data_IF_058155632188
#
_entry.id   IF_058155632188
#
_cell.length_a   1.000
_cell.length_b   1.000
_cell.length_c   1.000
_cell.angle_alpha   90.00
_cell.angle_beta   90.00
_cell.angle_gamma   90.00
#
_symmetry.space_group_name_H-M   'P 1'
#
loop_
_entity.id
_entity.type
_entity.pdbx_description
1 polymer ?
#
# COMPACT_ATOMS: atom_id res chain seq x y z
N UNK A 1 23.88 43.35 19.44
CA UNK A 1 24.62 43.50 18.05
C UNK A 1 25.72 42.13 17.96
N UNK A 2 24.93 41.23 17.48
CA UNK A 2 25.74 39.88 16.98
C UNK A 2 24.38 39.36 16.08
N UNK A 3 25.00 39.36 15.07
CA UNK A 3 25.75 38.97 13.81
C UNK A 3 25.97 37.55 13.65
N UNK A 4 25.70 37.13 12.21
CA UNK A 4 25.46 36.07 11.13
C UNK A 4 23.84 35.12 11.64
N UNK A 5 23.59 35.47 10.34
CA UNK A 5 22.89 34.61 9.18
C UNK A 5 22.69 35.26 7.94
N UNK A 6 23.88 34.81 7.56
CA UNK A 6 23.63 35.17 5.95
C UNK A 6 23.83 33.78 5.21
N UNK A 7 23.11 33.46 4.27
CA UNK A 7 23.69 32.35 3.10
C UNK A 7 23.38 30.74 3.41
N UNK A 8 22.03 30.73 2.69
CA UNK A 8 21.90 29.12 2.19
C UNK A 8 20.40 29.99 1.17
N UNK A 9 21.19 30.31 0.18
CA UNK A 9 20.08 30.39 -1.28
C UNK A 9 20.58 28.88 -1.78
N UNK A 10 19.25 27.73 -1.50
CA UNK A 10 18.74 26.60 -1.94
C UNK A 10 18.45 26.55 -3.00
N UNK A 11 19.18 26.68 -4.13
CA UNK A 11 19.29 26.14 -5.40
C UNK A 11 18.36 25.08 -5.64
N UNK A 12 17.19 25.91 -6.51
CA UNK A 12 16.32 24.57 -6.89
C UNK A 12 17.13 23.32 -7.45
N UNK A 13 16.88 22.32 -6.76
CA UNK A 13 16.63 20.92 -7.57
C UNK A 13 15.69 20.72 -8.06
N UNK A 14 15.20 20.15 -8.88
CA UNK A 14 14.69 19.45 -9.61
C UNK A 14 14.02 18.25 -8.73
N UNK A 15 12.61 18.35 -8.42
CA UNK A 15 11.78 17.18 -8.42
C UNK A 15 11.56 16.64 -9.44
N UNK A 16 12.62 15.57 -9.13
CA UNK A 16 12.93 14.26 -10.30
C UNK A 16 11.35 14.15 -9.29
N UNK A 17 10.81 13.13 -10.34
CA UNK A 17 9.01 12.80 -10.01
C UNK A 17 9.93 11.51 -9.95
N UNK A 18 10.25 10.76 -8.82
CA UNK A 18 10.67 9.39 -8.38
C UNK A 18 9.07 9.01 -9.16
N UNK A 19 8.86 8.50 -9.86
CA UNK A 19 7.95 7.42 -10.27
C UNK A 19 8.39 6.47 -9.48
N UNK A 20 7.66 6.12 -8.12
CA UNK A 20 7.81 4.66 -7.62
C UNK A 20 7.26 3.56 -8.87
N UNK A 21 8.51 2.99 -9.50
CA UNK A 21 8.21 1.93 -10.53
C UNK A 21 8.26 0.90 -9.13
N UNK A 22 7.09 0.67 -9.09
CA UNK A 22 7.36 -0.46 -7.75
C UNK A 22 7.50 -1.95 -8.58
N UNK A 23 9.07 -2.04 -8.70
CA UNK A 23 9.53 -3.08 -9.53
C UNK A 23 8.61 -4.94 -9.14
N UNK A 24 8.16 -4.89 -10.11
CA UNK A 24 7.35 -5.87 -10.52
C UNK A 24 8.32 -7.28 -10.13
N UNK A 25 7.77 -7.82 -8.80
CA UNK A 25 8.56 -9.20 -8.43
C UNK A 25 8.37 -9.94 -9.52
N UNK A 26 9.45 -10.83 -9.96
CA UNK A 26 8.77 -11.11 -11.27
C UNK A 26 8.25 -12.63 -10.70
N UNK A 27 7.04 -12.71 -10.48
CA UNK A 27 7.03 -14.06 -9.66
C UNK A 27 6.62 -15.28 -10.60
N UNK A 28 7.20 -16.19 -10.18
CA UNK A 28 7.26 -17.65 -10.84
C UNK A 28 6.69 -18.25 -11.62
N UNK A 29 6.80 -18.50 -12.63
CA UNK A 29 5.72 -18.88 -13.21
C UNK A 29 4.84 -19.80 -12.81
N UNK A 30 3.83 -19.68 -12.23
CA UNK A 30 3.17 -21.07 -11.64
C UNK A 30 2.79 -21.74 -12.70
N UNK A 31 2.66 -21.96 -14.31
CA UNK A 31 2.13 -22.49 -15.21
C UNK A 31 3.55 -22.62 -16.79
N UNK A 32 3.39 -24.18 -16.39
CA UNK A 32 4.69 -24.45 -17.35
C UNK A 32 4.09 -25.52 -19.04
N UNK A 33 4.86 -24.93 -20.16
CA UNK A 33 4.14 -25.91 -20.65
C UNK A 33 5.04 -27.08 -20.72
N UNK A 34 4.15 -28.21 -20.39
CA UNK A 34 5.31 -29.65 -20.87
C UNK A 34 5.62 -30.33 -21.95
N UNK A 35 5.06 -30.37 -23.01
CA UNK A 35 5.06 -30.57 -24.43
C UNK A 35 4.11 -29.75 -25.27
N UNK A 36 4.90 -29.37 -26.55
CA UNK A 36 4.36 -29.15 -27.64
C UNK A 36 5.21 -27.95 -27.67
N UNK A 37 4.62 -26.72 -28.98
CA UNK A 37 5.18 -25.03 -28.84
C UNK A 37 3.59 -24.56 -29.33
N UNK A 38 3.17 -23.85 -28.47
CA UNK A 38 1.94 -23.29 -28.69
C UNK A 38 2.36 -22.04 -29.42
N UNK A 39 1.77 -21.55 -30.08
CA UNK A 39 1.70 -20.08 -30.74
C UNK A 39 1.23 -18.89 -30.26
N UNK A 40 2.16 -17.91 -30.22
CA UNK A 40 1.32 -16.72 -29.03
C UNK A 40 -0.33 -16.09 -28.63
N UNK A 41 -0.66 -16.75 -30.31
CA UNK A 41 -2.44 -16.47 -29.87
C UNK A 41 -2.83 -17.45 -29.21
N UNK A 42 -2.60 -19.03 -28.97
CA UNK A 42 -2.86 -19.70 -28.25
C UNK A 42 -2.82 -19.41 -26.81
N UNK A 43 -1.73 -19.10 -26.24
CA UNK A 43 -1.60 -18.55 -24.95
C UNK A 43 -2.37 -16.87 -24.58
N UNK A 44 -2.60 -15.97 -25.63
CA UNK A 44 -3.17 -15.13 -25.52
C UNK A 44 -4.65 -15.31 -25.00
N UNK A 45 -5.02 -16.75 -25.85
CA UNK A 45 -6.53 -17.03 -25.72
C UNK A 45 -6.78 -17.84 -24.24
N UNK A 46 -5.90 -18.85 -23.90
CA UNK A 46 -5.39 -19.21 -22.86
C UNK A 46 -5.26 -18.04 -22.10
N UNK A 47 -4.83 -17.18 -21.53
CA UNK A 47 -4.81 -16.24 -20.33
C UNK A 47 -5.93 -15.36 -20.65
N UNK A 48 -6.35 -14.81 -21.54
CA UNK A 48 -8.04 -14.49 -21.76
C UNK A 48 -8.67 -14.81 -20.85
N UNK A 49 -8.88 -16.52 -21.23
CA UNK A 49 -10.16 -17.36 -20.38
C UNK A 49 -9.39 -17.55 -19.19
N UNK A 50 -8.32 -17.63 -18.63
CA UNK A 50 -7.91 -18.13 -17.12
C UNK A 50 -8.04 -16.09 -16.34
N UNK A 51 -7.66 -15.43 -16.66
CA UNK A 51 -7.92 -13.90 -15.87
C UNK A 51 -9.41 -13.54 -16.11
N UNK A 52 -10.44 -14.27 -17.49
CA UNK A 52 -11.88 -14.34 -16.53
C UNK A 52 -12.63 -14.87 -15.58
N UNK A 53 -11.83 -16.20 -15.71
CA UNK A 53 -12.34 -17.25 -14.42
C UNK A 53 -11.66 -17.32 -13.12
N UNK A 54 -10.68 -16.36 -13.04
CA UNK A 54 -9.94 -16.26 -12.09
C UNK A 54 -10.32 -15.27 -10.83
N UNK A 55 -11.66 -14.34 -11.73
CA UNK A 55 -11.97 -13.02 -10.71
C UNK A 55 -11.15 -11.73 -11.10
N UNK A 56 -11.34 -10.76 -11.75
CA UNK A 56 -10.36 -9.46 -11.72
C UNK A 56 -9.95 -9.23 -10.90
N UNK A 57 -9.23 -8.38 -10.92
CA UNK A 57 -8.80 -7.41 -9.93
C UNK A 57 -9.77 -7.02 -8.67
N UNK A 58 -10.39 -7.42 -7.75
CA UNK A 58 -11.34 -7.08 -6.97
C UNK A 58 -11.46 -5.71 -6.98
N UNK A 59 -12.40 -4.90 -7.16
CA UNK A 59 -12.47 -3.47 -7.33
C UNK A 59 -12.05 -2.84 -5.85
N UNK A 60 -11.14 -2.02 -5.58
CA UNK A 60 -10.83 -2.08 -4.36
C UNK A 60 -11.75 -1.73 -3.36
N UNK A 61 -12.04 -3.28 -2.72
CA UNK A 61 -13.15 -3.37 -1.60
C UNK A 61 -13.11 -2.78 -0.89
N UNK A 62 -14.12 -2.19 -0.19
CA UNK A 62 -14.83 -0.82 0.21
C UNK A 62 -14.10 -1.97 1.98
N UNK A 63 -13.02 -1.94 2.11
CA UNK A 63 -12.41 -2.79 3.48
C UNK A 63 -13.70 -2.03 4.75
N UNK A 64 -14.03 -3.03 5.42
CA UNK A 64 -14.54 -3.13 6.39
C UNK A 64 -14.21 -2.28 7.23
N UNK A 65 -14.29 -1.47 8.05
CA UNK A 65 -13.43 -0.47 9.15
C UNK A 65 -12.82 -1.74 9.91
N UNK A 66 -11.65 -1.69 9.92
CA UNK A 66 -10.94 -2.70 11.26
C UNK A 66 -10.41 -1.92 12.30
N UNK A 67 -11.36 -2.73 13.20
CA UNK A 67 -11.69 -1.66 14.46
C UNK A 67 -10.37 -2.39 15.22
N UNK A 68 -9.66 -3.56 14.44
CA UNK A 68 -8.66 -3.98 15.37
C UNK A 68 -7.13 -3.83 15.30
N UNK A 69 -6.48 -3.57 16.05
CA UNK A 69 -5.22 -3.03 15.89
C UNK A 69 -4.88 -1.77 15.79
N UNK A 70 -5.46 -0.86 15.98
CA UNK A 70 -5.30 0.87 16.30
C UNK A 70 -3.83 1.25 17.35
N UNK A 71 -3.26 1.73 16.97
CA UNK A 71 -2.07 2.05 18.24
C UNK A 71 -2.17 1.86 19.30
N UNK A 72 -3.44 2.86 19.67
CA UNK A 72 -4.57 3.23 20.96
C UNK A 72 -4.46 1.84 21.79
N UNK A 73 -4.94 0.95 21.00
CA UNK A 73 -5.40 -0.51 21.41
C UNK A 73 -3.91 -1.27 22.24
N UNK A 74 -2.70 -0.57 21.82
CA UNK A 74 -1.05 -1.28 22.29
C UNK A 74 -0.87 -0.11 23.47
N UNK A 75 -1.20 1.17 23.92
CA UNK A 75 -0.61 1.99 24.85
C UNK A 75 -1.07 1.31 26.29
N UNK A 76 -0.07 1.04 26.81
CA UNK A 76 0.10 0.42 28.30
C UNK A 76 -0.33 1.74 29.68
N UNK A 77 -1.71 2.29 29.32
CA UNK A 77 -2.13 3.67 30.50
C UNK A 77 -2.41 2.65 31.25
N UNK A 78 -2.90 3.44 32.82
CA UNK A 78 -3.90 2.92 33.48
C UNK A 78 -5.25 3.12 33.00
N UNK A 79 -6.45 2.18 33.72
CA UNK A 79 -7.45 2.16 32.89
C UNK A 79 -8.31 3.47 33.30
N UNK A 80 -7.74 4.00 34.25
CA UNK A 80 -8.52 5.86 35.11
C UNK A 80 -7.69 6.77 33.82
N UNK A 81 -6.51 6.57 33.34
CA UNK A 81 -5.84 7.26 32.77
C UNK A 81 -6.94 8.13 31.53
N UNK A 82 -6.90 10.06 31.78
CA UNK A 82 -7.63 10.41 30.95
C UNK A 82 -6.60 10.61 29.41
N UNK A 83 -5.69 10.01 29.35
CA UNK A 83 -5.17 10.07 27.91
C UNK A 83 -5.67 8.96 27.25
N UNK A 84 -5.76 7.73 27.81
CA UNK A 84 -6.53 6.47 27.09
C UNK A 84 -8.04 6.67 27.22
N UNK A 85 -8.55 6.92 27.95
CA UNK A 85 -10.03 7.61 27.44
C UNK A 85 -10.57 8.67 26.08
N UNK A 86 -9.77 9.70 26.25
CA UNK A 86 -9.75 10.66 25.34
C UNK A 86 -9.45 9.98 23.97
N UNK A 87 -8.05 9.08 23.78
CA UNK A 87 -7.61 8.79 22.69
C UNK A 87 -8.55 7.64 22.34
N UNK A 88 -9.08 6.85 23.50
CA UNK A 88 -10.13 5.54 22.59
C UNK A 88 -11.64 5.88 21.72
N UNK A 89 -11.90 7.11 22.43
CA UNK A 89 -13.38 7.92 22.59
C UNK A 89 -12.91 8.59 21.05
N UNK A 90 -11.80 9.15 20.61
CA UNK A 90 -11.76 10.08 18.89
C UNK A 90 -11.63 8.86 18.07
N UNK A 91 -11.00 7.91 18.79
CA UNK A 91 -10.39 6.74 17.57
C UNK A 91 -11.65 6.02 17.15
N UNK A 92 -12.37 5.48 18.03
CA UNK A 92 -13.33 4.43 18.16
C UNK A 92 -15.05 4.91 17.93
N UNK A 93 -15.30 6.00 18.69
CA UNK A 93 -16.59 6.33 18.60
C UNK A 93 -17.07 7.71 18.15
N UNK A 94 -16.04 8.70 17.72
CA UNK A 94 -16.24 9.70 16.71
C UNK A 94 -16.50 9.10 15.13
N UNK A 95 -17.35 9.57 14.35
CA UNK A 95 -18.26 9.57 13.11
C UNK A 95 -18.14 10.41 12.48
#
# INVERSE_FOLDING_TARGET
MSGANDSAAVSAEVQTDVATDEAKTDHEAHIKVLRGQPTDEEMAALMAVLGTAGGGAAEPAVRDRNLWGHPVDKLRYSIFSWQRVTLLERTHMRR
#
